data_IF_042817733182
#
_entry.id   IF_042817733182
#
_cell.length_a   1.000
_cell.length_b   1.000
_cell.length_c   1.000
_cell.angle_alpha   90.00
_cell.angle_beta   90.00
_cell.angle_gamma   90.00
#
_symmetry.space_group_name_H-M   'P 1'
#
loop_
_entity.id
_entity.type
_entity.pdbx_description
1 polymer ?
#
# COMPACT_ATOMS: atom_id res chain seq x y z
N UNK A 1 22.13 -36.63 -55.38
CA UNK A 1 21.96 -37.48 -54.20
C UNK A 1 22.85 -37.22 -53.15
N UNK A 2 22.93 -36.16 -52.30
CA UNK A 2 23.22 -36.20 -51.36
C UNK A 2 23.06 -36.18 -49.80
N UNK A 3 23.09 -37.17 -49.21
CA UNK A 3 23.29 -37.52 -47.50
C UNK A 3 23.73 -36.32 -46.22
N UNK A 4 23.40 -35.15 -45.62
CA UNK A 4 23.37 -34.58 -45.12
C UNK A 4 23.31 -35.18 -43.84
N UNK A 5 23.83 -35.22 -42.57
CA UNK A 5 24.24 -35.77 -41.39
C UNK A 5 24.19 -34.88 -40.34
N UNK A 6 23.71 -35.17 -39.26
CA UNK A 6 23.61 -34.47 -37.91
C UNK A 6 22.67 -33.72 -37.60
N UNK A 7 21.87 -33.13 -36.68
CA UNK A 7 22.36 -33.61 -35.30
C UNK A 7 21.07 -33.58 -34.14
N UNK A 8 21.31 -34.19 -33.45
CA UNK A 8 20.44 -34.64 -32.22
C UNK A 8 20.43 -33.84 -31.77
N UNK A 9 18.93 -32.40 -31.56
CA UNK A 9 19.34 -31.29 -30.21
C UNK A 9 18.69 -32.57 -28.85
N UNK A 10 19.05 -32.44 -28.11
CA UNK A 10 18.59 -32.58 -26.58
C UNK A 10 17.80 -31.22 -26.06
N UNK A 11 16.79 -30.66 -25.57
CA UNK A 11 16.53 -29.78 -25.05
C UNK A 11 16.83 -29.71 -23.31
N UNK A 12 17.62 -28.95 -22.81
CA UNK A 12 17.82 -29.12 -21.21
C UNK A 12 16.90 -28.43 -20.76
N UNK A 13 16.15 -29.47 -20.51
CA UNK A 13 14.84 -28.88 -19.57
C UNK A 13 15.57 -28.21 -17.73
N UNK A 14 15.67 -26.85 -18.10
CA UNK A 14 15.53 -26.19 -16.52
C UNK A 14 14.82 -25.59 -15.91
N UNK A 15 14.70 -26.59 -14.70
CA UNK A 15 13.64 -26.59 -13.73
C UNK A 15 14.12 -25.33 -12.87
N UNK A 16 13.35 -24.09 -13.13
CA UNK A 16 13.40 -23.37 -11.95
C UNK A 16 12.42 -23.73 -10.78
N UNK A 17 12.89 -24.31 -9.22
CA UNK A 17 12.34 -23.94 -8.52
C UNK A 17 12.19 -22.73 -7.77
N UNK A 18 11.13 -21.88 -7.85
CA UNK A 18 11.06 -20.65 -7.10
C UNK A 18 10.85 -21.38 -5.37
N UNK A 19 11.93 -21.12 -4.39
CA UNK A 19 11.86 -21.14 -3.41
C UNK A 19 11.82 -19.97 -2.26
N UNK A 20 10.15 -19.80 -2.20
CA UNK A 20 9.57 -18.57 -1.48
C UNK A 20 10.46 -18.81 0.19
N UNK A 21 10.93 -17.87 0.20
CA UNK A 21 11.50 -17.82 1.89
C UNK A 21 10.52 -16.55 2.56
N UNK A 22 9.44 -17.31 2.95
CA UNK A 22 8.74 -15.99 3.45
C UNK A 22 9.50 -16.00 4.51
N UNK A 23 10.58 -14.92 5.10
CA UNK A 23 11.15 -13.89 6.63
C UNK A 23 10.60 -13.02 6.48
N UNK A 24 9.78 -12.77 7.74
CA UNK A 24 9.37 -11.25 8.16
C UNK A 24 10.34 -10.76 8.90
N UNK A 25 9.99 -9.71 8.95
CA UNK A 25 11.29 -8.97 10.00
C UNK A 25 11.70 -7.95 9.19
N UNK A 26 11.70 -7.40 8.37
CA UNK A 26 12.19 -6.38 8.05
C UNK A 26 11.65 -4.92 8.57
N UNK A 27 12.42 -4.26 9.90
CA UNK A 27 11.85 -3.44 10.29
C UNK A 27 13.45 -2.36 9.83
N UNK A 28 13.73 -1.96 8.26
CA UNK A 28 14.74 -1.21 7.65
C UNK A 28 13.94 -0.24 7.48
N UNK A 29 14.32 0.22 8.70
CA UNK A 29 13.57 1.82 8.63
C UNK A 29 13.19 2.76 7.37
N UNK A 30 11.39 1.62 7.20
CA UNK A 30 10.70 1.72 6.34
C UNK A 30 9.97 3.47 6.73
N UNK A 31 10.50 4.52 6.34
CA UNK A 31 9.52 6.09 6.32
C UNK A 31 7.97 5.64 5.91
N UNK A 32 7.45 6.05 7.23
CA UNK A 32 6.36 5.51 7.41
C UNK A 32 5.48 6.67 6.92
N UNK A 33 4.31 7.03 6.12
CA UNK A 33 3.03 7.88 6.05
C UNK A 33 2.26 8.24 7.28
N UNK A 34 2.25 7.46 7.84
CA UNK A 34 0.84 7.32 9.03
C UNK A 34 1.98 6.80 10.33
N UNK A 35 1.58 7.71 11.15
CA UNK A 35 2.21 7.49 12.85
C UNK A 35 1.33 6.73 13.18
N UNK A 36 2.15 6.39 14.73
CA UNK A 36 0.84 5.14 15.48
C UNK A 36 -0.26 5.95 16.24
N UNK A 37 0.28 7.10 16.27
CA UNK A 37 -1.01 8.18 16.75
C UNK A 37 -2.51 7.75 15.25
N UNK A 38 -2.03 7.90 14.34
CA UNK A 38 -2.59 8.52 13.17
C UNK A 38 -3.64 6.92 12.60
N UNK A 39 -2.75 5.88 13.10
CA UNK A 39 -2.83 4.51 13.03
C UNK A 39 -4.10 3.89 14.03
N UNK A 40 -4.10 4.15 15.27
CA UNK A 40 -4.80 4.09 16.29
C UNK A 40 -6.36 5.22 15.66
N UNK A 41 -6.39 6.39 15.28
CA UNK A 41 -7.57 7.29 15.34
C UNK A 41 -8.31 7.05 13.81
N UNK A 42 -7.43 6.49 12.84
CA UNK A 42 -8.38 5.99 11.56
C UNK A 42 -8.67 4.33 12.16
N UNK A 43 -8.04 3.87 13.18
CA UNK A 43 -8.86 2.33 13.45
C UNK A 43 -10.19 2.86 13.99
N UNK A 44 -9.94 3.76 14.82
CA UNK A 44 -11.55 4.10 15.73
C UNK A 44 -12.52 4.35 14.90
N UNK A 45 -11.97 5.35 13.48
CA UNK A 45 -12.79 6.27 12.39
C UNK A 45 -13.46 4.67 11.58
N UNK A 46 -12.93 3.65 11.43
CA UNK A 46 -13.17 2.64 10.24
C UNK A 46 -13.96 1.90 11.61
N UNK A 47 -14.12 2.01 12.63
CA UNK A 47 -14.81 1.31 13.74
C UNK A 47 -15.81 1.80 14.14
N UNK A 48 -16.53 3.17 13.09
CA UNK A 48 -17.28 3.74 13.76
C UNK A 48 -17.72 4.38 14.63
N UNK A 49 -16.63 5.02 15.71
CA UNK A 49 -16.30 5.66 16.89
C UNK A 49 -16.70 7.15 16.50
N UNK A 50 -16.87 7.89 17.48
CA UNK A 50 -17.24 9.73 16.75
C UNK A 50 -16.21 10.06 16.39
N UNK A 51 -16.69 10.88 15.38
CA UNK A 51 -15.57 12.10 14.63
C UNK A 51 -14.88 13.17 15.74
N UNK A 52 -14.07 12.73 16.77
CA UNK A 52 -13.57 13.80 17.56
C UNK A 52 -12.83 14.57 16.84
N UNK A 53 -12.63 16.13 17.24
CA UNK A 53 -11.54 17.31 16.78
C UNK A 53 -10.32 16.20 16.45
N UNK A 54 -9.40 15.93 17.91
CA UNK A 54 -8.32 14.95 17.07
C UNK A 54 -8.38 13.60 16.05
N UNK A 55 -8.94 12.66 16.24
CA UNK A 55 -9.66 11.64 15.00
C UNK A 55 -9.35 12.40 13.59
N UNK A 56 -10.22 13.47 13.43
CA UNK A 56 -10.61 14.43 12.02
C UNK A 56 -9.31 15.04 11.84
N UNK A 57 -8.58 15.75 12.85
CA UNK A 57 -7.23 16.05 12.41
C UNK A 57 -5.86 14.78 12.29
N UNK A 58 -5.85 13.99 12.58
CA UNK A 58 -5.26 13.16 12.12
C UNK A 58 -5.56 12.25 11.19
N UNK A 59 -6.73 12.15 9.91
CA UNK A 59 -7.35 11.84 8.86
C UNK A 59 -6.93 12.42 8.15
N UNK A 60 -7.50 14.19 8.59
CA UNK A 60 -6.94 15.38 7.54
C UNK A 60 -5.49 15.17 6.99
N UNK A 61 -4.87 15.23 8.39
CA UNK A 61 -2.95 15.23 8.12
C UNK A 61 -2.61 13.63 7.42
N UNK A 62 -3.43 12.64 7.26
CA UNK A 62 -3.03 11.40 6.50
C UNK A 62 -3.55 11.60 4.60
N UNK A 63 -4.53 12.61 4.86
CA UNK A 63 -5.17 12.94 3.15
C UNK A 63 -4.05 13.94 2.80
N UNK A 64 -3.83 14.91 3.41
CA UNK A 64 -2.84 15.94 3.17
C UNK A 64 -1.34 15.25 2.67
N UNK A 65 -0.81 14.58 3.61
CA UNK A 65 0.30 13.43 3.59
C UNK A 65 -0.11 12.79 1.98
N UNK A 66 -1.21 12.30 1.73
CA UNK A 66 -1.72 11.89 0.29
C UNK A 66 -1.90 12.65 -0.72
N UNK A 67 -1.78 13.79 -0.48
CA UNK A 67 -1.92 15.10 -1.78
C UNK A 67 -3.13 15.57 -2.03
N UNK A 68 -4.18 15.79 -0.93
CA UNK A 68 -5.27 16.31 -0.76
C UNK A 68 -5.04 17.36 -0.37
N UNK A 69 -5.61 18.53 -1.06
CA UNK A 69 -5.34 19.83 -0.55
C UNK A 69 -6.45 20.92 -0.04
N UNK A 70 -7.45 20.62 0.88
CA UNK A 70 -8.51 21.36 1.54
C UNK A 70 -8.11 22.69 1.48
N UNK A 71 -6.65 23.31 1.43
CA UNK A 71 -7.01 24.74 1.51
C UNK A 71 -7.23 25.26 0.07
N UNK A 72 -7.50 24.18 -0.89
CA UNK A 72 -7.69 24.80 -2.07
C UNK A 72 -9.22 25.59 -2.22
N UNK A 73 -9.19 26.69 -2.26
CA UNK A 73 -10.85 27.32 -2.60
C UNK A 73 -11.20 26.88 -3.93
N UNK A 74 -10.72 26.42 -5.22
CA UNK A 74 -11.44 25.93 -5.81
C UNK A 74 -10.68 24.76 -6.52
N UNK A 75 -10.80 23.20 -6.48
CA UNK A 75 -10.91 22.42 -7.07
C UNK A 75 -11.38 21.22 -7.97
N UNK A 76 -10.69 21.69 -9.06
CA UNK A 76 -11.31 21.46 -10.43
C UNK A 76 -12.03 19.61 -10.59
N UNK A 77 -10.75 19.24 -9.70
CA UNK A 77 -10.95 17.53 -9.48
C UNK A 77 -11.98 17.10 -8.45
N UNK A 78 -12.41 18.20 -7.56
CA UNK A 78 -13.32 17.47 -6.52
C UNK A 78 -14.78 16.71 -6.93
N UNK A 79 -14.92 15.82 -6.50
CA UNK A 79 -14.71 14.62 -5.28
C UNK A 79 -13.37 13.98 -5.67
N UNK A 80 -13.14 13.75 -6.69
CA UNK A 80 -12.21 12.64 -7.27
C UNK A 80 -10.73 13.02 -6.51
N UNK A 81 -10.24 14.10 -6.59
CA UNK A 81 -9.07 14.47 -5.47
C UNK A 81 -8.98 13.65 -3.97
N UNK A 82 -10.12 14.11 -2.94
CA UNK A 82 -10.27 13.65 -2.19
C UNK A 82 -10.67 12.11 -2.08
N UNK A 83 -11.61 11.28 -3.76
CA UNK A 83 -11.26 9.79 -3.18
C UNK A 83 -10.14 9.29 -3.45
N UNK A 84 -9.41 9.76 -3.95
CA UNK A 84 -8.08 9.62 -4.92
C UNK A 84 -6.62 9.22 -3.02
N UNK A 85 -6.89 10.30 -2.75
CA UNK A 85 -6.23 10.71 -1.19
C UNK A 85 -6.69 9.72 -0.42
N UNK A 86 -8.19 9.33 -0.29
CA UNK A 86 -8.83 8.45 0.85
C UNK A 86 -8.21 6.77 0.17
N UNK A 87 -7.87 6.38 -0.84
CA UNK A 87 -7.38 5.02 -1.42
C UNK A 87 -6.26 5.10 -0.87
N UNK A 88 -5.27 6.31 -1.03
CA UNK A 88 -4.21 5.83 -0.76
C UNK A 88 -3.66 6.14 0.84
N UNK A 89 -4.33 6.85 1.31
CA UNK A 89 -4.46 6.48 3.12
C UNK A 89 -5.04 5.07 3.50
N UNK A 90 -6.52 4.46 2.74
CA UNK A 90 -6.35 2.99 2.59
C UNK A 90 -5.16 2.02 2.90
N UNK A 91 -4.43 2.54 1.70
CA UNK A 91 -3.68 1.59 1.40
C UNK A 91 -2.57 1.44 2.22
N UNK A 92 -1.88 2.74 2.85
CA UNK A 92 -1.03 2.62 3.78
C UNK A 92 -1.12 2.30 4.80
N UNK A 93 -2.49 2.79 5.09
CA UNK A 93 -3.57 1.54 6.81
C UNK A 93 -3.20 0.04 7.28
N UNK A 94 -3.09 -0.31 5.81
CA UNK A 94 -3.13 -2.02 5.38
C UNK A 94 -2.04 -1.85 5.84
N UNK A 95 -1.01 -1.41 4.88
CA UNK A 95 0.23 -1.89 4.70
C UNK A 95 1.17 -1.61 6.11
N UNK A 96 0.88 -0.23 6.96
CA UNK A 96 1.65 0.18 7.92
C UNK A 96 0.77 -0.15 9.60
N UNK A 97 0.07 0.12 9.54
CA UNK A 97 -0.63 0.30 10.88
C UNK A 97 -1.33 -1.61 10.85
N UNK A 98 -0.68 -1.96 12.34
CA UNK A 98 -0.81 -3.23 12.90
C UNK A 98 -2.46 -3.74 13.07
N UNK A 99 -2.87 -2.50 13.79
CA UNK A 99 -4.64 -2.86 13.83
C UNK A 99 -5.49 -3.63 12.52
N UNK A 100 -4.52 -3.13 11.08
CA UNK A 100 -5.18 -3.50 9.95
C UNK A 100 -5.10 -5.10 9.80
N UNK A 101 -4.11 -5.72 10.52
CA UNK A 101 -3.52 -7.24 10.37
C UNK A 101 -4.15 -7.87 11.12
N UNK A 102 -4.92 -7.15 12.69
CA UNK A 102 -5.52 -7.65 13.60
C UNK A 102 -7.04 -8.11 14.03
N UNK A 103 -7.80 -7.38 11.88
CA UNK A 103 -9.12 -7.90 12.16
C UNK A 103 -9.07 -9.22 11.15
#
# INVERSE_FOLDING_TARGET
MNIATRMRSIPAVLVLTLVGCAAGGGNGGAQTHLSATQCRDLTDLRNKAPATHQRSMSELTALRQAGYHPERRFDPDYPASLERAQRQVDTWYQAECPQARAG
#
